data_IF_297744917718
#
_entry.id   IF_297744917718
#
_cell.length_a   1.000
_cell.length_b   1.000
_cell.length_c   1.000
_cell.angle_alpha   90.00
_cell.angle_beta   90.00
_cell.angle_gamma   90.00
#
_symmetry.space_group_name_H-M   'P 1'
#
loop_
_entity.id
_entity.type
_entity.pdbx_description
1 polymer ?
#
# COMPACT_ATOMS: atom_id res chain seq x y z
N UNK A 1 2.00 93.02 -43.35
CA UNK A 1 0.53 93.92 -42.60
C UNK A 1 0.37 92.70 -41.91
N UNK A 2 0.71 93.34 -40.72
CA UNK A 2 0.31 92.64 -39.21
C UNK A 2 -1.71 93.22 -39.21
N UNK A 3 -2.43 92.68 -38.05
CA UNK A 3 -2.21 92.10 -36.83
C UNK A 3 -3.12 91.31 -36.38
N UNK A 4 -3.03 90.05 -35.29
CA UNK A 4 -2.88 90.41 -33.88
C UNK A 4 -4.04 89.61 -32.91
N UNK A 5 -3.68 89.20 -31.91
CA UNK A 5 -4.49 89.16 -30.70
C UNK A 5 -5.62 87.83 -30.84
N UNK A 6 -5.72 86.80 -30.29
CA UNK A 6 -6.03 86.98 -28.55
C UNK A 6 -6.02 85.66 -27.51
N UNK A 7 -4.62 85.13 -26.96
CA UNK A 7 -5.25 85.04 -25.29
C UNK A 7 -6.45 84.33 -24.80
N UNK A 8 -5.78 83.17 -24.24
CA UNK A 8 -6.15 82.71 -23.16
C UNK A 8 -7.95 82.28 -22.57
N UNK A 9 -7.97 81.39 -21.36
CA UNK A 9 -7.70 81.37 -20.98
C UNK A 9 -7.38 79.36 -20.23
N UNK A 10 -6.88 79.09 -19.65
CA UNK A 10 -6.40 77.70 -18.64
C UNK A 10 -7.84 77.17 -18.21
N UNK A 11 -8.45 76.26 -18.23
CA UNK A 11 -8.98 75.22 -16.97
C UNK A 11 -8.45 73.94 -16.64
N UNK A 12 -7.46 73.97 -15.99
CA UNK A 12 -7.08 72.74 -15.21
C UNK A 12 -8.39 71.85 -14.74
N UNK A 13 -8.44 70.38 -14.94
CA UNK A 13 -9.16 69.34 -14.94
C UNK A 13 -8.41 68.41 -14.20
N UNK A 14 -8.57 68.68 -12.95
CA UNK A 14 -8.32 67.84 -12.04
C UNK A 14 -8.34 66.19 -12.75
N UNK A 15 -8.07 65.28 -12.89
CA UNK A 15 -8.30 64.57 -12.91
C UNK A 15 -7.80 63.42 -11.67
N UNK A 16 -9.22 63.02 -10.81
CA UNK A 16 -8.80 61.99 -9.64
C UNK A 16 -8.55 60.72 -10.03
N UNK A 17 -7.07 60.37 -9.26
CA UNK A 17 -6.82 58.99 -9.32
C UNK A 17 -7.10 58.09 -8.43
N UNK A 18 -8.19 57.40 -8.77
CA UNK A 18 -8.98 56.52 -8.25
C UNK A 18 -7.82 54.92 -8.62
N UNK A 19 -6.86 55.37 -7.48
CA UNK A 19 -5.91 54.09 -7.18
C UNK A 19 -6.42 53.27 -6.43
N UNK A 20 -7.08 52.15 -7.62
CA UNK A 20 -7.89 50.86 -7.18
C UNK A 20 -6.85 49.95 -6.50
N UNK A 21 -6.19 50.04 -5.72
CA UNK A 21 -5.27 48.96 -5.27
C UNK A 21 -6.03 47.39 -4.87
N UNK A 22 -5.55 46.55 -5.77
CA UNK A 22 -5.97 45.39 -6.03
C UNK A 22 -5.02 44.68 -5.27
N UNK A 23 -5.00 45.18 -3.91
CA UNK A 23 -4.23 43.77 -3.08
C UNK A 23 -4.64 42.05 -3.52
N UNK A 24 -3.95 41.63 -4.49
CA UNK A 24 -3.86 40.59 -5.10
C UNK A 24 -2.80 39.82 -3.76
N UNK A 25 -3.58 39.22 -2.78
CA UNK A 25 -2.64 38.33 -2.14
C UNK A 25 -1.78 37.32 -3.10
N UNK A 26 -0.97 37.47 -2.91
CA UNK A 26 -0.06 36.87 -3.24
C UNK A 26 0.27 35.99 -2.23
N UNK A 27 -0.03 34.52 -2.49
CA UNK A 27 0.87 33.64 -1.82
C UNK A 27 2.06 33.59 -1.96
N UNK A 28 2.92 33.56 -0.88
CA UNK A 28 4.28 33.59 -1.34
C UNK A 28 4.50 31.95 -1.81
N UNK A 29 4.82 32.25 -2.93
CA UNK A 29 5.40 30.47 -3.56
C UNK A 29 6.68 29.91 -2.54
N UNK A 30 7.17 30.69 -2.22
CA UNK A 30 7.62 29.63 -0.61
C UNK A 30 6.82 29.06 0.24
N UNK A 31 5.50 29.34 0.04
CA UNK A 31 4.68 28.64 1.10
C UNK A 31 4.55 27.24 0.67
N UNK A 32 3.71 27.70 -0.69
CA UNK A 32 3.34 26.17 -1.57
C UNK A 32 4.72 25.25 -1.21
N UNK A 33 5.57 25.59 -1.68
CA UNK A 33 6.35 24.21 -1.57
C UNK A 33 7.17 23.83 -0.06
N UNK A 34 6.59 24.85 0.87
CA UNK A 34 6.94 23.92 1.77
C UNK A 34 5.65 22.63 2.14
N UNK A 35 4.23 23.40 1.95
CA UNK A 35 3.88 22.51 2.37
C UNK A 35 3.95 21.25 2.24
N UNK A 36 4.18 21.47 0.20
CA UNK A 36 4.48 20.55 -0.76
C UNK A 36 5.59 19.26 -0.09
N UNK A 37 6.47 20.16 0.58
CA UNK A 37 7.69 19.19 0.97
C UNK A 37 7.29 18.29 1.79
N UNK A 38 6.17 18.80 2.68
CA UNK A 38 5.95 18.17 4.21
C UNK A 38 5.28 17.17 3.72
N UNK A 39 4.14 17.31 2.40
CA UNK A 39 3.42 16.22 2.64
C UNK A 39 4.17 15.27 1.68
N UNK A 40 4.88 15.22 1.19
CA UNK A 40 6.22 14.01 0.15
C UNK A 40 6.46 13.58 1.49
N UNK A 41 7.54 13.90 2.25
CA UNK A 41 8.38 13.77 3.42
C UNK A 41 7.49 12.74 4.14
N UNK A 42 6.17 13.36 4.74
CA UNK A 42 5.28 12.16 5.30
C UNK A 42 5.02 10.95 5.03
N UNK A 43 4.37 10.99 3.24
CA UNK A 43 4.36 9.92 2.80
C UNK A 43 5.81 9.00 2.44
N UNK A 44 6.64 9.53 2.31
CA UNK A 44 8.05 8.84 2.78
C UNK A 44 8.52 8.20 3.80
N UNK A 45 7.79 8.94 4.69
CA UNK A 45 7.98 8.04 6.26
C UNK A 45 7.11 7.22 6.16
N UNK A 46 5.78 7.50 6.07
CA UNK A 46 4.63 6.66 6.09
C UNK A 46 4.78 5.38 5.35
N UNK A 47 5.60 5.13 3.99
CA UNK A 47 5.79 3.97 3.34
C UNK A 47 7.23 3.50 3.72
N UNK A 48 7.88 4.14 4.17
CA UNK A 48 9.00 3.56 4.89
C UNK A 48 8.58 2.73 6.44
N UNK A 49 8.22 3.29 6.88
CA UNK A 49 7.42 2.42 8.04
C UNK A 49 6.31 1.31 7.82
N UNK A 50 5.80 1.58 6.86
CA UNK A 50 4.79 0.60 6.35
C UNK A 50 5.89 -1.04 5.35
N UNK A 51 6.85 -0.59 4.96
CA UNK A 51 8.28 -1.56 4.68
C UNK A 51 8.64 -2.01 5.61
N UNK A 52 8.97 -1.36 6.98
CA UNK A 52 9.68 -1.90 8.06
C UNK A 52 8.62 -2.87 8.64
N UNK A 53 7.28 -2.67 8.89
CA UNK A 53 6.22 -3.12 9.63
C UNK A 53 6.30 -4.72 8.65
N UNK A 54 6.12 -4.96 7.53
CA UNK A 54 6.23 -5.92 6.26
C UNK A 54 7.40 -6.68 6.24
N UNK A 55 8.07 -6.56 6.58
CA UNK A 55 9.53 -6.78 6.74
C UNK A 55 9.38 -7.99 7.69
N UNK A 56 9.06 -7.57 8.95
CA UNK A 56 8.77 -8.32 9.71
C UNK A 56 7.67 -9.78 9.64
N UNK A 57 7.08 -8.95 9.14
CA UNK A 57 6.40 -10.50 8.51
C UNK A 57 6.83 -11.44 7.80
N UNK A 58 8.05 -11.01 6.70
CA UNK A 58 8.61 -11.76 5.97
C UNK A 58 9.82 -12.22 7.09
N UNK A 59 10.27 -11.83 7.78
CA UNK A 59 11.10 -12.49 9.19
C UNK A 59 10.65 -13.51 9.88
N UNK A 60 9.39 -13.42 10.44
CA UNK A 60 8.88 -14.40 11.09
C UNK A 60 8.28 -15.59 9.95
N UNK A 61 7.71 -15.48 8.63
CA UNK A 61 7.49 -16.26 8.09
C UNK A 61 8.75 -17.05 7.43
N UNK A 62 9.89 -16.50 7.39
CA UNK A 62 10.91 -17.33 6.76
C UNK A 62 11.40 -18.78 8.46
N UNK A 63 10.99 -17.94 9.43
CA UNK A 63 11.92 -18.58 10.91
C UNK A 63 10.44 -19.51 10.87
N UNK A 64 9.55 -19.95 9.74
CA UNK A 64 8.57 -21.41 10.01
C UNK A 64 9.24 -22.67 8.55
N UNK A 65 10.16 -22.26 8.11
CA UNK A 65 10.65 -22.85 7.02
C UNK A 65 11.13 -24.66 7.70
N UNK A 66 11.09 -25.37 6.96
CA UNK A 66 10.80 -26.58 7.66
C UNK A 66 10.07 -27.20 8.50
N UNK A 67 8.86 -26.66 8.63
CA UNK A 67 7.72 -26.75 9.36
C UNK A 67 7.14 -28.08 8.66
N UNK A 68 6.10 -28.84 9.09
CA UNK A 68 5.66 -30.23 8.21
C UNK A 68 4.23 -28.85 7.58
N UNK A 69 3.42 -29.72 7.01
CA UNK A 69 2.88 -29.29 6.27
C UNK A 69 1.06 -30.07 7.23
N UNK A 70 0.54 -29.76 7.41
CA UNK A 70 -0.92 -30.65 8.10
C UNK A 70 -2.10 -29.52 7.47
N UNK A 71 -2.69 -30.53 6.77
CA UNK A 71 -4.28 -29.76 6.37
C UNK A 71 -5.10 -29.28 8.18
N UNK A 72 -5.82 -28.31 7.58
CA UNK A 72 -6.18 -27.47 9.05
C UNK A 72 -5.19 -26.93 9.96
N UNK A 73 -3.70 -27.40 9.64
CA UNK A 73 -3.06 -26.74 10.65
C UNK A 73 -2.73 -25.69 10.81
N UNK A 74 -2.55 -24.80 11.74
CA UNK A 74 -2.35 -23.48 12.02
C UNK A 74 -1.40 -23.35 13.46
N UNK A 75 -0.40 -23.75 14.05
CA UNK A 75 0.35 -23.75 14.80
C UNK A 75 1.83 -24.56 14.39
N UNK A 76 2.85 -23.87 14.65
CA UNK A 76 4.35 -24.47 14.47
C UNK A 76 4.56 -26.17 15.08
N UNK A 77 3.72 -26.12 16.49
CA UNK A 77 3.65 -27.71 16.72
C UNK A 77 3.15 -28.37 16.27
N UNK A 78 2.03 -27.99 15.41
CA UNK A 78 0.99 -29.41 14.61
C UNK A 78 1.33 -28.95 13.08
N UNK A 79 2.11 -28.21 12.92
CA UNK A 79 2.42 -27.73 10.99
C UNK A 79 1.10 -26.77 11.14
N UNK A 80 1.44 -26.82 9.85
CA UNK A 80 0.62 -25.43 8.51
C UNK A 80 -0.18 -25.78 7.63
N UNK A 81 -1.21 -25.84 7.38
CA UNK A 81 -1.81 -25.73 5.91
C UNK A 81 -1.40 -24.30 5.39
N UNK A 82 -1.78 -23.92 4.09
CA UNK A 82 -1.00 -22.84 3.77
C UNK A 82 -1.85 -21.30 4.40
N UNK A 83 -2.68 -21.38 3.78
CA UNK A 83 -3.87 -20.43 4.87
C UNK A 83 -3.71 -20.20 6.82
N UNK A 84 -2.92 -21.14 6.99
CA UNK A 84 -2.94 -21.26 8.28
C UNK A 84 -1.52 -20.22 8.64
N UNK A 85 -0.65 -21.05 7.71
CA UNK A 85 0.69 -20.25 8.11
C UNK A 85 0.58 -18.44 7.75
N UNK A 86 -0.29 -18.33 7.01
CA UNK A 86 -0.41 -16.62 6.36
C UNK A 86 -1.06 -16.24 8.02
N UNK A 87 -2.00 -17.10 8.31
CA UNK A 87 -2.65 -16.28 9.49
C UNK A 87 -1.93 -16.07 10.96
N UNK A 88 -1.20 -17.39 10.80
CA UNK A 88 -0.23 -17.38 12.39
C UNK A 88 0.69 -16.15 11.97
N UNK A 89 1.27 -16.30 11.15
CA UNK A 89 2.35 -14.94 10.62
C UNK A 89 1.86 -13.65 11.34
N UNK A 90 0.36 -13.18 10.24
CA UNK A 90 0.14 -12.09 10.53
C UNK A 90 -0.20 -11.53 12.03
N UNK A 91 -0.85 -13.03 12.62
CA UNK A 91 -2.01 -12.88 13.82
C UNK A 91 0.28 -12.58 15.04
N UNK A 92 0.88 -13.20 15.07
CA UNK A 92 2.06 -13.42 15.71
C UNK A 92 2.92 -11.81 15.55
N UNK A 93 3.06 -10.86 14.43
CA UNK A 93 3.39 -10.30 13.88
C UNK A 93 2.39 -8.74 14.05
N UNK A 94 1.21 -8.79 13.99
CA UNK A 94 0.56 -7.64 13.57
C UNK A 94 -0.31 -7.34 14.83
N UNK A 95 -0.74 -8.59 15.27
CA UNK A 95 -1.68 -9.07 16.38
C UNK A 95 -3.10 -9.15 15.36
N UNK A 96 -3.70 -9.06 13.89
CA UNK A 96 -4.38 -9.25 13.13
C UNK A 96 -4.70 -10.34 12.69
N UNK A 97 -5.84 -11.21 12.65
CA UNK A 97 -6.48 -11.74 12.69
C UNK A 97 -7.26 -12.07 11.09
N UNK A 98 -6.89 -13.07 10.45
CA UNK A 98 -7.33 -13.09 8.81
C UNK A 98 -7.92 -14.60 8.74
N UNK A 99 -8.78 -13.98 7.95
CA UNK A 99 -10.05 -15.06 7.41
C UNK A 99 -9.32 -16.53 7.21
N UNK A 100 -9.91 -17.86 7.55
CA UNK A 100 -9.24 -19.01 7.83
C UNK A 100 -8.71 -19.77 6.45
N UNK A 101 -9.56 -19.61 5.51
CA UNK A 101 -9.32 -19.92 4.20
C UNK A 101 -8.79 -19.13 2.86
N UNK A 102 -7.84 -20.27 2.31
CA UNK A 102 -6.80 -18.99 0.87
C UNK A 102 -8.18 -18.32 0.26
N UNK A 103 -9.13 -18.72 -0.28
CA UNK A 103 -9.82 -18.14 -0.85
C UNK A 103 -10.95 -17.32 -0.11
N UNK A 104 -11.07 -16.75 0.87
CA UNK A 104 -11.39 -15.75 1.83
C UNK A 104 -10.34 -14.53 1.46
N UNK A 105 -9.26 -15.46 1.96
CA UNK A 105 -8.34 -14.69 2.29
C UNK A 105 -7.85 -13.58 0.71
N UNK A 106 -7.97 -14.30 -0.26
CA UNK A 106 -8.57 -13.57 -1.65
C UNK A 106 -9.59 -12.09 -1.89
N UNK A 107 -10.53 -12.51 -0.57
CA UNK A 107 -11.34 -11.07 -0.61
C UNK A 107 -11.48 -9.82 0.22
N UNK A 108 -10.03 -9.74 0.74
CA UNK A 108 -9.31 -9.08 1.95
C UNK A 108 -8.19 -8.31 1.73
N UNK A 109 -8.08 -7.12 1.74
CA UNK A 109 -6.91 -5.58 1.80
C UNK A 109 -7.09 -5.43 0.00
N UNK A 110 -6.12 -4.82 -0.17
CA UNK A 110 -6.20 -4.43 -1.64
C UNK A 110 -5.42 -5.38 -2.49
N UNK A 111 -6.30 -5.24 -3.59
CA UNK A 111 -5.40 -5.91 -5.06
C UNK A 111 -4.07 -4.80 -5.08
N UNK A 112 -3.04 -6.11 -5.63
CA UNK A 112 -1.75 -5.79 -6.04
C UNK A 112 -1.97 -6.58 -7.51
N UNK A 113 -1.14 -5.84 -8.81
CA UNK A 113 -0.78 -6.01 -9.31
C UNK A 113 0.69 -6.65 -9.18
N UNK A 114 0.51 -7.69 -10.40
CA UNK A 114 2.03 -8.35 -10.44
C UNK A 114 3.25 -7.84 -10.52
N UNK A 115 3.46 -6.72 -10.99
CA UNK A 115 4.69 -5.62 -11.18
C UNK A 115 4.58 -4.91 -9.94
N UNK A 116 3.46 -4.49 -8.65
CA UNK A 116 3.84 -4.14 -7.98
C UNK A 116 3.91 -4.57 -6.41
N UNK A 117 4.00 -5.89 -6.63
CA UNK A 117 4.21 -6.46 -5.35
C UNK A 117 5.21 -6.29 -4.97
N UNK A 118 5.51 -5.82 -3.30
CA UNK A 118 6.20 -5.84 -2.30
C UNK A 118 6.36 -6.80 -1.27
N UNK A 119 7.18 -7.20 -0.35
CA UNK A 119 7.96 -8.35 0.34
C UNK A 119 6.51 -7.73 1.12
N UNK A 120 5.89 -9.00 2.07
CA UNK A 120 4.61 -9.46 2.46
C UNK A 120 3.16 -9.46 2.10
N UNK A 121 3.37 -9.04 0.85
CA UNK A 121 1.92 -9.45 -0.17
C UNK A 121 1.41 -10.75 0.32
N UNK A 122 0.34 -10.85 0.21
CA UNK A 122 -0.06 -12.12 0.29
C UNK A 122 -0.23 -12.66 -1.60
N UNK A 123 0.60 -14.07 -2.28
CA UNK A 123 0.00 -14.28 -3.56
C UNK A 123 -0.93 -15.77 -3.57
N UNK A 124 -1.39 -15.52 -4.55
CA UNK A 124 -2.23 -16.84 -5.02
C UNK A 124 -2.47 -17.57 -5.76
N UNK A 125 -2.92 -18.72 -5.99
CA UNK A 125 -2.33 -19.89 -7.06
C UNK A 125 -4.22 -20.65 -6.91
N UNK A 126 -4.07 -21.38 -8.51
CA UNK A 126 -4.85 -22.18 -8.92
C UNK A 126 -4.34 -23.46 -8.82
N UNK A 127 -4.22 -24.24 -7.38
CA UNK A 127 -3.15 -25.56 -7.15
C UNK A 127 -4.20 -26.84 -7.30
N UNK A 128 -5.57 -26.63 -7.53
CA UNK A 128 -6.77 -27.58 -6.98
C UNK A 128 -7.71 -27.97 -8.65
N UNK A 129 -7.64 -26.67 -9.04
CA UNK A 129 -8.67 -26.63 -10.15
C UNK A 129 -9.61 -25.26 -9.66
N UNK A 130 -9.36 -24.68 -8.86
CA UNK A 130 -10.21 -23.56 -8.58
C UNK A 130 -9.05 -22.61 -8.45
N UNK A 131 -9.58 -21.42 -8.32
CA UNK A 131 -8.70 -19.66 -8.22
C UNK A 131 -8.65 -19.85 -6.72
N UNK A 132 -7.90 -19.14 -6.43
CA UNK A 132 -7.11 -19.20 -4.97
C UNK A 132 -7.16 -19.95 -3.83
N UNK A 133 -7.43 -21.16 -4.60
CA UNK A 133 -6.88 -22.60 -3.58
C UNK A 133 -5.57 -23.09 -3.44
N UNK A 134 -4.71 -21.82 -3.18
CA UNK A 134 -3.65 -21.96 -2.47
C UNK A 134 -2.83 -20.44 -2.08
N UNK A 135 -2.48 -20.39 -0.96
CA UNK A 135 -1.59 -18.76 -0.54
C UNK A 135 -0.41 -19.17 -0.10
N UNK A 136 1.00 -18.15 -0.42
CA UNK A 136 1.63 -17.81 0.49
C UNK A 136 2.02 -16.20 0.23
N UNK A 137 3.48 -16.27 1.05
CA UNK A 137 3.91 -14.88 1.09
C UNK A 137 4.86 -14.54 0.55
N UNK A 138 4.58 -13.30 -0.37
CA UNK A 138 6.00 -12.38 -1.10
C UNK A 138 7.05 -12.67 -0.65
N UNK A 139 7.97 -12.87 -0.99
CA UNK A 139 9.29 -11.96 -0.43
C UNK A 139 10.40 -11.28 -1.07
N UNK A 140 9.81 -10.89 -2.37
CA UNK A 140 10.93 -10.33 -3.20
C UNK A 140 10.87 -10.95 -4.14
N UNK A 141 11.99 -10.57 -5.04
CA UNK A 141 12.63 -11.12 -6.72
C UNK A 141 11.84 -12.63 -7.39
N UNK A 142 10.18 -12.62 -6.91
CA UNK A 142 9.34 -13.50 -7.58
C UNK A 142 9.58 -15.02 -6.61
N UNK A 143 10.14 -14.82 -5.18
CA UNK A 143 9.70 -15.30 -4.31
C UNK A 143 9.14 -15.64 -3.58
N UNK A 144 8.27 -16.47 -3.09
CA UNK A 144 7.48 -16.77 -1.68
C UNK A 144 7.59 -17.79 -1.07
N UNK A 145 7.20 -17.43 0.18
CA UNK A 145 7.38 -18.67 1.13
C UNK A 145 5.53 -19.37 1.34
N UNK A 146 5.91 -20.10 2.06
CA UNK A 146 4.38 -21.10 1.47
C UNK A 146 4.81 -22.71 2.26
N UNK A 147 3.51 -23.12 3.08
CA UNK A 147 3.12 -24.57 3.42
C UNK A 147 2.38 -25.24 1.66
N UNK A 148 2.94 -26.34 1.40
CA UNK A 148 2.63 -26.54 -0.67
C UNK A 148 1.47 -27.48 0.14
N UNK A 149 1.64 -28.98 0.27
CA UNK A 149 0.49 -29.56 0.15
C UNK A 149 1.20 -31.05 1.41
N UNK A 150 0.36 -32.03 1.52
CA UNK A 150 0.90 -33.01 2.46
C UNK A 150 2.20 -33.68 1.93
N UNK A 151 2.83 -34.13 2.84
CA UNK A 151 3.96 -34.81 2.75
C UNK A 151 5.60 -33.70 2.51
N UNK A 152 4.83 -32.68 2.44
CA UNK A 152 6.19 -31.85 2.28
C UNK A 152 6.22 -31.01 3.68
N UNK A 153 7.01 -29.57 3.37
CA UNK A 153 7.60 -29.04 4.43
C UNK A 153 7.45 -27.38 4.06
N UNK A 154 7.12 -26.11 5.29
CA UNK A 154 7.15 -24.81 4.77
C UNK A 154 8.31 -24.90 4.00
N UNK A 155 8.51 -24.37 2.56
CA UNK A 155 9.48 -23.66 2.21
C UNK A 155 9.25 -22.38 1.16
N UNK A 156 10.46 -22.11 0.81
CA UNK A 156 10.41 -20.79 -0.49
C UNK A 156 10.59 -21.68 -2.10
N UNK A 157 9.44 -21.07 -2.82
CA UNK A 157 9.00 -21.39 -4.17
C UNK A 157 9.35 -20.39 -4.81
N UNK A 158 9.65 -20.26 -6.22
CA UNK A 158 9.23 -18.87 -7.33
C UNK A 158 8.21 -19.14 -7.84
N UNK A 159 7.73 -18.05 -7.93
CA UNK A 159 6.42 -17.68 -8.72
C UNK A 159 6.60 -18.47 -10.40
N UNK A 160 8.10 -18.60 -10.98
CA UNK A 160 7.70 -18.65 -12.38
C UNK A 160 8.00 -20.63 -12.58
N UNK A 161 8.38 -20.78 -11.10
CA UNK A 161 8.91 -22.57 -11.05
C UNK A 161 7.20 -23.17 -11.75
N UNK A 162 7.74 -24.54 -12.44
CA UNK A 162 6.76 -25.72 -13.08
C UNK A 162 5.46 -25.68 -12.30
N UNK A 163 5.80 -25.84 -11.08
CA UNK A 163 4.47 -26.15 -9.86
C UNK A 163 3.43 -24.90 -10.30
N UNK A 164 3.90 -23.67 -10.41
CA UNK A 164 3.25 -21.76 -10.28
C UNK A 164 3.53 -21.43 -11.48
N UNK A 165 4.19 -21.42 -12.44
CA UNK A 165 3.74 -20.69 -13.68
C UNK A 165 2.53 -21.48 -14.20
N UNK A 166 1.65 -19.96 -14.78
CA UNK A 166 0.60 -20.14 -15.26
C UNK A 166 -0.67 -20.56 -14.55
N UNK A 167 0.12 -20.54 -12.69
CA UNK A 167 -1.23 -20.64 -12.07
C UNK A 167 -1.75 -19.50 -10.96
N UNK A 168 -0.64 -18.42 -10.97
CA UNK A 168 -0.75 -17.27 -10.37
C UNK A 168 -2.28 -16.96 -10.80
N UNK A 169 -3.30 -16.08 -9.52
CA UNK A 169 -4.20 -16.07 -9.77
C UNK A 169 -4.67 -14.26 -9.00
N UNK A 170 -3.44 -13.68 -8.21
CA UNK A 170 -3.47 -12.57 -8.32
C UNK A 170 -2.77 -12.37 -6.74
N UNK A 171 -2.58 -10.99 -6.21
CA UNK A 171 -2.24 -10.46 -5.06
C UNK A 171 -2.95 -9.75 -4.02
N UNK A 172 -2.82 -10.02 -3.44
CA UNK A 172 -3.08 -8.49 -2.09
C UNK A 172 -2.64 -8.14 -0.99
N UNK A 173 -2.71 -7.15 -0.72
CA UNK A 173 -1.73 -6.37 0.70
C UNK A 173 -2.58 -6.11 1.62
N UNK A 174 -1.92 -6.39 2.96
CA UNK A 174 -2.75 -6.18 3.92
C UNK A 174 -2.02 -5.19 4.95
N UNK A 175 -3.05 -4.02 4.81
CA UNK A 175 -2.73 -2.71 5.43
C UNK A 175 -3.03 -2.61 7.03
N UNK A 176 -2.25 -3.03 7.68
CA UNK A 176 -2.41 -3.43 9.06
C UNK A 176 -3.17 -2.05 9.46
N UNK A 177 -3.20 -0.59 9.16
CA UNK A 177 -3.46 0.17 9.51
C UNK A 177 -5.43 -0.13 9.41
N UNK A 178 -5.69 -0.36 7.97
CA UNK A 178 -6.89 0.12 7.64
C UNK A 178 -7.39 -1.14 8.30
N UNK A 179 -6.88 -2.65 8.22
CA UNK A 179 -7.90 -3.92 8.89
C UNK A 179 -7.40 -3.73 10.49
N UNK A 180 -7.29 -3.38 11.55
CA UNK A 180 -7.53 -3.50 12.63
C UNK A 180 -9.01 -1.86 12.77
N UNK A 181 -8.68 -1.15 12.64
CA UNK A 181 -10.15 -0.18 12.07
C UNK A 181 -11.17 -0.31 11.46
N UNK A 182 -11.37 -1.46 10.41
CA UNK A 182 -12.10 -2.38 9.99
C UNK A 182 -13.16 -3.55 10.97
N UNK A 183 -12.05 -4.32 11.98
CA UNK A 183 -12.22 -4.76 13.17
C UNK A 183 -12.85 -4.55 14.55
N UNK A 184 -12.52 -2.93 14.98
CA UNK A 184 -12.82 -2.31 15.77
C UNK A 184 -14.26 -1.95 15.61
N UNK A 185 -15.33 -2.36 15.65
CA UNK A 185 -16.80 -2.34 15.65
C UNK A 185 -17.00 -0.44 16.62
N UNK A 186 -17.28 0.58 16.19
CA UNK A 186 -17.54 1.91 17.30
C UNK A 186 -18.84 1.65 17.91
N UNK A 187 -19.41 0.14 17.86
CA UNK A 187 -21.31 0.06 18.64
C UNK A 187 -20.76 -0.87 20.07
N UNK A 188 -19.74 -1.26 20.07
CA UNK A 188 -19.50 -2.28 21.25
C UNK A 188 -19.24 -1.16 22.55
#
# INVERSE_FOLDING_TARGET
MLPAFLQRPARALVVGLIALAAVAAARPVAAETQEEQGVVQGLQLALSAQAVVMQGVVDRALGYIGIPYRFGGSHPDKGFDCSGLVNHVFRETLGVTLPRTSRQLATVGVEVAREDMRPGDLVFFNTRGAPNSHVGIYLGDGRFVHAPRARTLVRIDQLDDVGYRGRFTGARRIDPLTFVVATVDPAS
#
